data_IF_471131378893
#
_entry.id   IF_471131378893
#
_cell.length_a   1.000
_cell.length_b   1.000
_cell.length_c   1.000
_cell.angle_alpha   90.00
_cell.angle_beta   90.00
_cell.angle_gamma   90.00
#
_symmetry.space_group_name_H-M   'P 1'
#
loop_
_entity.id
_entity.type
_entity.pdbx_description
1 polymer ?
#
# COMPACT_ATOMS: atom_id res chain seq x y z
N UNK A 1 -47.25 5.15 3.59
CA UNK A 1 -45.90 4.07 3.50
C UNK A 1 -45.50 3.35 4.99
N UNK A 2 -46.05 2.18 4.76
CA UNK A 2 -45.98 1.49 5.95
C UNK A 2 -44.66 1.00 6.16
N UNK A 3 -43.64 1.55 7.40
CA UNK A 3 -42.30 1.15 7.29
C UNK A 3 -42.38 -0.27 7.46
N UNK A 4 -41.82 -1.24 6.82
CA UNK A 4 -41.48 -2.41 6.87
C UNK A 4 -40.84 -2.48 8.71
N UNK A 5 -41.66 -3.44 9.72
CA UNK A 5 -41.31 -4.15 10.17
C UNK A 5 -40.30 -5.24 10.42
N UNK A 6 -39.51 -5.34 11.40
CA UNK A 6 -38.37 -6.08 11.73
C UNK A 6 -38.88 -7.46 11.44
N UNK A 7 -39.86 -7.93 11.19
CA UNK A 7 -40.33 -9.57 11.21
C UNK A 7 -40.63 -10.08 9.66
N UNK A 8 -40.32 -8.82 8.81
CA UNK A 8 -40.54 -9.65 7.28
C UNK A 8 -39.31 -10.31 6.69
N UNK A 9 -39.55 -11.30 6.67
CA UNK A 9 -38.28 -12.39 6.32
C UNK A 9 -38.03 -11.86 5.01
N UNK A 10 -37.13 -10.48 4.01
CA UNK A 10 -37.03 -10.45 3.02
C UNK A 10 -36.32 -11.32 2.08
N UNK A 11 -36.43 -12.58 1.78
CA UNK A 11 -36.18 -13.36 0.57
C UNK A 11 -35.40 -12.23 -0.69
N UNK A 12 -34.67 -11.86 -0.70
CA UNK A 12 -33.95 -11.65 -2.17
C UNK A 12 -33.84 -12.17 -2.95
N UNK A 13 -33.93 -12.02 -4.52
CA UNK A 13 -33.64 -13.28 -5.79
C UNK A 13 -32.76 -12.25 -6.24
N UNK A 14 -31.79 -12.73 -6.84
CA UNK A 14 -30.47 -12.12 -7.44
C UNK A 14 -31.82 -12.27 -9.06
N UNK A 15 -31.44 -12.06 -10.25
CA UNK A 15 -31.55 -11.74 -11.41
C UNK A 15 -31.68 -13.35 -12.23
N UNK A 16 -30.83 -14.20 -11.30
CA UNK A 16 -30.24 -15.29 -11.72
C UNK A 16 -31.56 -16.79 -11.09
N UNK A 17 -32.36 -16.11 -10.15
CA UNK A 17 -33.09 -16.67 -8.77
C UNK A 17 -32.77 -17.21 -7.94
N UNK A 18 -31.55 -16.83 -7.82
CA UNK A 18 -30.64 -17.69 -6.23
C UNK A 18 -31.19 -16.79 -5.07
N UNK A 19 -31.77 -16.98 -4.17
CA UNK A 19 -32.36 -17.15 -2.93
C UNK A 19 -31.05 -16.61 -2.01
N UNK A 20 -31.62 -15.56 -1.41
CA UNK A 20 -30.53 -14.94 -0.13
C UNK A 20 -31.16 -14.93 0.92
N UNK A 21 -30.81 -15.72 2.02
CA UNK A 21 -31.40 -15.63 3.53
C UNK A 21 -31.64 -14.88 4.80
N UNK A 22 -31.31 -13.61 4.22
CA UNK A 22 -30.87 -11.84 4.82
C UNK A 22 -30.41 -11.29 4.43
N UNK A 23 -30.58 -10.04 4.07
CA UNK A 23 -29.97 -9.00 3.64
C UNK A 23 -30.01 -8.02 4.64
N UNK A 24 -28.97 -7.31 5.38
CA UNK A 24 -28.61 -5.79 6.15
C UNK A 24 -28.89 -5.08 5.27
N UNK A 25 -29.62 -4.33 5.46
CA UNK A 25 -29.84 -2.55 4.74
C UNK A 25 -28.02 -1.93 4.94
N UNK A 26 -27.33 -1.81 4.42
CA UNK A 26 -26.30 -0.72 4.69
C UNK A 26 -26.53 0.46 4.03
N UNK A 27 -26.33 1.50 4.69
CA UNK A 27 -26.42 2.92 4.90
C UNK A 27 -25.61 3.16 2.62
N UNK A 28 -26.77 3.48 2.14
CA UNK A 28 -26.68 3.67 0.77
C UNK A 28 -27.35 2.70 -0.21
N UNK A 29 -28.07 1.81 0.45
CA UNK A 29 -28.50 0.73 -0.04
C UNK A 29 -28.79 -0.52 -0.48
N UNK A 30 -27.37 -0.94 -0.05
CA UNK A 30 -26.31 -2.09 -0.72
C UNK A 30 -26.86 -3.10 0.21
N UNK A 31 -27.58 -4.14 -0.03
CA UNK A 31 -27.59 -5.52 0.33
C UNK A 31 -26.69 -6.70 0.87
N UNK A 32 -26.19 -7.23 2.10
CA UNK A 32 -25.08 -8.34 2.17
C UNK A 32 -26.03 -9.30 2.71
N UNK A 33 -25.53 -10.23 2.03
CA UNK A 33 -26.09 -11.14 2.56
C UNK A 33 -25.86 -11.60 4.07
N UNK A 34 -26.07 -12.29 4.87
CA UNK A 34 -25.89 -12.57 6.22
C UNK A 34 -25.12 -13.91 6.69
N UNK A 35 -24.52 -14.80 5.67
CA UNK A 35 -23.80 -15.91 4.96
C UNK A 35 -22.47 -15.54 4.54
N UNK A 36 -22.42 -13.86 3.88
CA UNK A 36 -20.78 -13.63 3.54
C UNK A 36 -20.23 -12.66 4.35
N UNK A 37 -19.15 -13.71 3.96
CA UNK A 37 -17.56 -12.88 4.94
C UNK A 37 -17.41 -11.11 4.35
N UNK A 38 -18.27 -10.23 4.76
CA UNK A 38 -18.07 -9.21 4.73
C UNK A 38 -16.43 -8.66 4.03
N UNK A 39 -15.66 -9.14 4.44
CA UNK A 39 -14.26 -9.02 3.70
C UNK A 39 -13.97 -9.60 2.47
N UNK A 40 -14.41 -11.27 2.45
CA UNK A 40 -14.47 -11.68 1.10
C UNK A 40 -15.00 -10.70 0.35
N UNK A 41 -16.11 -10.57 0.34
CA UNK A 41 -16.90 -9.56 -0.27
C UNK A 41 -16.68 -8.22 -0.80
N UNK A 42 -15.66 -7.53 0.05
CA UNK A 42 -14.96 -6.05 -0.47
C UNK A 42 -13.95 -6.44 -1.32
N UNK A 43 -13.45 -7.47 -0.85
CA UNK A 43 -12.50 -7.99 -1.70
C UNK A 43 -12.51 -8.44 -3.26
N UNK A 44 -13.72 -9.33 -3.17
CA UNK A 44 -14.37 -9.68 -4.71
C UNK A 44 -15.24 -8.40 -5.60
N UNK A 45 -15.40 -6.85 -4.45
CA UNK A 45 -15.67 -5.71 -5.59
C UNK A 45 -17.36 -5.85 -5.17
N UNK A 46 -17.86 -6.37 -4.71
CA UNK A 46 -19.09 -6.66 -4.14
C UNK A 46 -19.97 -5.93 -3.17
N UNK A 47 -18.83 -5.16 -2.57
CA UNK A 47 -19.08 -3.73 -1.78
C UNK A 47 -19.21 -2.97 -2.38
N UNK A 48 -20.34 -2.10 -2.83
CA UNK A 48 -20.06 -0.72 -3.83
C UNK A 48 -19.20 0.48 -3.01
N UNK A 49 -18.27 1.38 -2.57
CA UNK A 49 -17.78 2.32 -2.26
C UNK A 49 -16.84 1.58 -1.33
N UNK A 50 -16.51 -0.02 -1.28
CA UNK A 50 -15.43 -0.28 -0.23
C UNK A 50 -14.36 -1.16 -0.80
N UNK A 51 -12.87 -0.76 -0.79
CA UNK A 51 -11.93 -1.69 -1.12
C UNK A 51 -10.87 -2.57 -0.39
N UNK A 52 -10.50 -2.85 0.00
CA UNK A 52 -9.37 -2.95 0.81
C UNK A 52 -7.62 -3.04 0.50
N UNK A 53 -6.93 -2.40 0.83
CA UNK A 53 -5.64 -1.98 0.54
C UNK A 53 -4.47 -3.16 1.65
N UNK A 54 -3.81 -3.60 1.15
CA UNK A 54 -2.65 -4.52 2.07
C UNK A 54 -2.02 -3.59 1.92
N UNK A 55 -0.66 -3.81 2.46
CA UNK A 55 0.28 -2.86 2.60
C UNK A 55 1.17 -3.69 3.40
N UNK A 56 3.25 -4.00 2.86
CA UNK A 56 4.15 -4.34 3.85
C UNK A 56 5.36 -3.77 3.15
N UNK A 57 6.04 -4.00 4.19
CA UNK A 57 7.02 -3.08 3.89
C UNK A 57 8.66 -3.65 4.95
N UNK A 58 9.54 -3.81 4.46
CA UNK A 58 10.68 -3.77 5.12
C UNK A 58 11.81 -2.82 5.18
N UNK A 59 12.78 -2.96 6.16
CA UNK A 59 13.91 -1.59 6.38
C UNK A 59 14.55 -1.89 7.42
N UNK A 60 15.98 -1.50 7.20
CA UNK A 60 16.73 -1.51 8.61
C UNK A 60 16.35 0.02 9.37
N UNK A 61 15.66 -0.23 10.33
CA UNK A 61 16.22 0.38 11.48
C UNK A 61 16.86 0.75 11.77
N UNK A 62 17.74 2.21 12.47
CA UNK A 62 18.82 2.64 13.64
C UNK A 62 18.35 3.28 14.20
N UNK A 63 19.24 4.16 14.80
CA UNK A 63 18.77 5.48 16.35
C UNK A 63 17.44 6.54 15.96
N UNK A 64 17.74 6.27 14.64
CA UNK A 64 16.80 7.75 14.01
C UNK A 64 15.53 6.81 13.74
N UNK A 65 14.31 8.25 13.53
CA UNK A 65 13.26 7.40 13.60
C UNK A 65 13.18 7.64 11.97
N UNK A 66 12.39 6.45 10.99
CA UNK A 66 12.54 6.55 9.39
C UNK A 66 10.99 5.48 9.29
N UNK A 67 10.23 5.79 8.14
CA UNK A 67 9.77 5.51 7.54
C UNK A 67 10.23 3.62 7.05
N UNK A 68 9.51 2.71 7.43
CA UNK A 68 10.00 1.08 7.75
C UNK A 68 9.66 1.05 6.10
N UNK A 69 10.94 1.42 5.32
CA UNK A 69 10.55 0.91 3.58
C UNK A 69 12.39 0.50 3.56
N UNK A 70 12.34 -0.18 2.39
CA UNK A 70 13.97 -0.08 1.38
C UNK A 70 14.15 1.00 1.27
N UNK A 71 13.49 2.01 0.52
CA UNK A 71 13.48 3.20 0.35
C UNK A 71 13.89 4.26 1.06
N UNK A 72 14.74 4.51 1.71
CA UNK A 72 15.59 5.62 2.57
C UNK A 72 14.08 6.34 3.21
N UNK A 73 13.46 7.33 2.07
CA UNK A 73 12.51 8.02 2.05
C UNK A 73 10.76 8.14 1.76
N UNK A 74 10.06 8.30 2.02
CA UNK A 74 8.44 8.19 1.65
C UNK A 74 9.06 9.60 0.69
N UNK A 75 8.51 9.64 -0.46
CA UNK A 75 7.97 11.05 -1.01
C UNK A 75 7.01 11.44 -0.91
N UNK A 76 6.59 12.62 -0.58
CA UNK A 76 5.24 13.03 -0.18
C UNK A 76 5.53 14.55 -1.04
N UNK A 77 5.42 14.74 -2.28
CA UNK A 77 5.40 15.87 -2.98
C UNK A 77 4.03 16.32 -3.03
N UNK A 78 3.16 17.60 -3.04
CA UNK A 78 1.79 18.07 -2.91
C UNK A 78 1.74 18.20 -4.94
N UNK A 79 2.77 18.49 -5.65
CA UNK A 79 2.49 18.71 -7.02
C UNK A 79 3.78 17.70 -7.95
N UNK A 80 3.00 16.55 -8.55
CA UNK A 80 3.31 15.38 -9.55
C UNK A 80 5.17 15.68 -9.83
N UNK A 81 5.76 15.10 -9.78
CA UNK A 81 6.85 15.16 -10.11
C UNK A 81 7.19 13.87 -11.77
N UNK A 82 7.98 14.17 -12.21
CA UNK A 82 8.37 13.57 -13.76
C UNK A 82 9.16 12.67 -13.07
N UNK A 83 9.14 11.30 -13.25
CA UNK A 83 9.69 10.11 -12.83
C UNK A 83 10.14 9.40 -14.51
N UNK A 84 11.31 8.74 -13.64
CA UNK A 84 11.77 7.64 -14.66
C UNK A 84 12.35 6.56 -13.58
N UNK A 85 11.83 5.21 -14.42
CA UNK A 85 12.40 3.85 -14.43
C UNK A 85 13.47 3.32 -14.67
N UNK A 86 14.73 2.66 -13.59
CA UNK A 86 15.68 1.67 -14.77
C UNK A 86 16.37 0.68 -13.77
N UNK A 87 16.91 -0.21 -14.30
CA UNK A 87 17.67 -1.23 -13.83
C UNK A 87 18.89 -0.86 -14.05
N UNK A 88 20.14 -1.53 -13.12
CA UNK A 88 21.35 -1.52 -12.45
C UNK A 88 21.80 -2.31 -13.43
N UNK A 89 20.84 -3.50 -14.00
CA UNK A 89 21.64 -4.32 -15.08
C UNK A 89 21.22 -4.17 -16.51
N UNK A 90 21.72 -4.73 -17.84
CA UNK A 90 21.50 -4.17 -18.80
C UNK A 90 20.08 -4.99 -19.27
N UNK A 91 20.37 -6.86 -18.83
CA UNK A 91 19.79 -7.56 -19.07
C UNK A 91 18.48 -7.06 -18.47
N UNK A 92 17.58 -6.38 -17.64
CA UNK A 92 16.09 -6.14 -17.50
C UNK A 92 15.84 -5.22 -18.73
N UNK A 93 15.43 -5.92 -19.96
CA UNK A 93 14.85 -5.31 -21.12
C UNK A 93 14.33 -6.46 -21.73
N UNK A 94 13.07 -5.81 -22.70
CA UNK A 94 12.08 -7.21 -23.39
C UNK A 94 13.34 -7.91 -24.25
N UNK A 95 14.13 -7.77 -24.35
CA UNK A 95 15.48 -8.62 -25.25
C UNK A 95 16.01 -9.64 -24.38
N UNK A 96 15.99 -9.47 -23.00
CA UNK A 96 17.32 -9.66 -21.90
C UNK A 96 16.35 -11.18 -21.36
N UNK A 97 16.77 -11.80 -20.09
CA UNK A 97 16.46 -12.61 -19.54
C UNK A 97 16.14 -11.96 -18.25
N UNK A 98 15.81 -10.80 -18.10
CA UNK A 98 15.27 -10.30 -16.23
C UNK A 98 13.87 -9.83 -16.51
N UNK A 99 13.48 -8.38 -15.59
CA UNK A 99 12.36 -7.87 -16.01
C UNK A 99 12.47 -7.15 -17.67
N UNK A 100 11.31 -7.46 -17.91
CA UNK A 100 10.61 -6.93 -18.69
C UNK A 100 9.66 -5.37 -18.91
N UNK A 101 8.70 -5.73 -17.68
CA UNK A 101 7.86 -4.39 -17.26
C UNK A 101 7.29 -4.39 -16.07
N UNK A 102 7.68 -3.28 -15.69
CA UNK A 102 7.09 -2.89 -13.98
C UNK A 102 5.90 -2.40 -14.29
N UNK A 103 4.75 -2.21 -13.62
CA UNK A 103 4.08 -1.94 -13.15
C UNK A 103 4.03 -0.87 -11.61
N UNK A 104 3.47 0.21 -11.53
CA UNK A 104 3.49 1.59 -10.74
C UNK A 104 2.54 1.43 -10.88
N UNK A 105 1.90 2.02 -8.75
CA UNK A 105 0.90 1.90 -8.17
C UNK A 105 0.66 3.02 -7.72
N UNK A 106 -0.22 3.80 -7.92
CA UNK A 106 -0.21 5.14 -7.27
C UNK A 106 -0.72 6.20 -6.75
N UNK A 107 -0.90 8.11 -6.42
CA UNK A 107 -2.01 8.97 -6.42
C UNK A 107 -1.27 9.80 -7.86
N UNK A 108 -2.28 9.96 -8.28
CA UNK A 108 -1.94 11.23 -9.83
C UNK A 108 -1.89 12.63 -9.09
N UNK A 109 -1.38 13.63 -10.21
CA UNK A 109 -1.04 14.91 -9.67
C UNK A 109 -2.85 15.69 -10.41
N UNK A 110 -3.05 16.51 -9.22
CA UNK A 110 -4.66 17.33 -9.61
C UNK A 110 -5.12 16.23 -9.05
N UNK A 111 -5.07 15.33 -8.98
CA UNK A 111 -7.15 14.83 -8.75
C UNK A 111 -6.58 13.58 -7.79
N UNK A 112 -5.76 13.14 -7.33
CA UNK A 112 -5.11 12.36 -5.75
C UNK A 112 -6.16 11.58 -5.66
N UNK A 113 -6.13 10.88 -6.98
CA UNK A 113 -6.86 9.56 -7.54
C UNK A 113 -6.19 8.37 -8.02
N UNK A 114 -6.27 7.06 -7.22
CA UNK A 114 -5.33 6.12 -7.51
C UNK A 114 -5.53 5.45 -9.29
N UNK A 115 -4.36 5.52 -9.63
CA UNK A 115 -4.01 4.67 -11.03
C UNK A 115 -2.77 4.01 -11.08
N UNK A 116 -2.73 3.12 -12.05
CA UNK A 116 -1.42 2.82 -12.52
C UNK A 116 -0.62 2.99 -13.61
N UNK A 117 0.33 2.66 -13.95
CA UNK A 117 0.99 2.93 -15.36
C UNK A 117 1.75 2.21 -15.44
N UNK A 118 2.02 1.19 -16.52
CA UNK A 118 3.42 0.35 -17.00
C UNK A 118 4.29 0.87 -17.93
N UNK A 119 5.44 0.24 -17.75
CA UNK A 119 6.34 0.87 -18.23
C UNK A 119 7.27 -0.27 -18.49
N UNK A 120 7.72 -0.32 -19.69
CA UNK A 120 8.80 -1.26 -20.12
C UNK A 120 10.18 -0.86 -20.26
N UNK A 121 10.59 -1.90 -19.34
CA UNK A 121 12.10 -1.83 -18.89
C UNK A 121 12.86 -1.43 -20.30
N UNK A 122 14.06 -0.72 -20.04
CA UNK A 122 15.38 -0.52 -21.09
C UNK A 122 16.69 -0.63 -20.55
N UNK A 123 16.91 -1.56 -19.43
CA UNK A 123 17.90 -2.34 -19.38
C UNK A 123 18.40 -0.91 -17.97
N UNK A 124 19.89 -0.19 -18.17
CA UNK A 124 20.21 0.71 -17.59
C UNK A 124 20.23 2.20 -18.26
N UNK A 125 19.09 2.16 -18.77
CA UNK A 125 19.18 3.08 -19.87
C UNK A 125 17.19 4.05 -18.89
N UNK A 126 17.23 5.02 -18.82
CA UNK A 126 16.02 5.55 -17.99
C UNK A 126 15.08 5.51 -18.77
N UNK A 127 13.81 4.75 -18.44
CA UNK A 127 12.11 5.19 -19.26
C UNK A 127 11.69 6.35 -18.53
N UNK A 128 11.23 7.03 -19.05
CA UNK A 128 10.06 7.67 -18.50
C UNK A 128 8.83 7.75 -18.24
N UNK A 129 8.03 7.98 -17.16
CA UNK A 129 6.64 7.87 -17.23
C UNK A 129 5.95 8.44 -17.39
N UNK A 130 4.49 8.39 -18.17
CA UNK A 130 3.37 9.54 -18.78
C UNK A 130 3.20 9.99 -17.89
N UNK A 131 2.71 10.02 -16.87
CA UNK A 131 2.13 9.91 -15.40
C UNK A 131 2.93 10.60 -14.46
N UNK A 132 2.33 11.52 -14.14
CA UNK A 132 3.06 12.79 -12.52
C UNK A 132 2.31 11.92 -11.50
N UNK A 133 3.43 12.09 -10.67
CA UNK A 133 2.94 10.90 -8.92
C UNK A 133 2.79 11.74 -8.32
N UNK A 134 2.09 12.08 -7.46
CA UNK A 134 2.34 12.66 -5.69
C UNK A 134 3.05 11.78 -4.64
N UNK A 135 2.04 10.50 -5.39
CA UNK A 135 2.47 9.12 -4.04
C UNK A 135 2.50 8.05 -5.13
N UNK A 136 3.59 7.13 -4.40
CA UNK A 136 3.51 5.78 -5.39
C UNK A 136 3.51 4.73 -3.93
N UNK A 137 2.51 3.92 -4.09
CA UNK A 137 1.96 3.34 -3.05
C UNK A 137 2.96 1.91 -3.54
N UNK A 138 2.83 1.42 -4.43
CA UNK A 138 3.33 -0.05 -4.80
C UNK A 138 4.20 -0.04 -6.15
N UNK A 139 4.93 -0.78 -6.30
CA UNK A 139 5.35 -0.98 -7.97
C UNK A 139 5.85 -2.56 -7.82
N UNK A 140 5.74 -3.06 -8.89
CA UNK A 140 6.53 -4.87 -9.37
C UNK A 140 6.30 -4.50 -10.69
N UNK A 141 7.45 -5.85 -10.59
CA UNK A 141 7.90 -6.50 -12.33
C UNK A 141 6.39 -7.47 -12.49
N UNK A 142 5.95 -6.94 -13.64
CA UNK A 142 4.76 -7.21 -14.05
C UNK A 142 5.03 -8.11 -15.47
N UNK A 143 6.35 -8.59 -16.09
CA UNK A 143 6.48 -9.44 -16.88
C UNK A 143 7.86 -9.24 -17.05
N UNK A 144 8.51 -10.72 -17.10
CA UNK A 144 10.14 -11.07 -16.79
C UNK A 144 9.86 -12.63 -18.15
N UNK A 145 11.29 -12.17 -18.29
CA UNK A 145 11.68 -12.94 -19.69
C UNK A 145 11.99 -14.28 -19.20
N UNK A 146 12.72 -14.72 -18.35
CA UNK A 146 13.14 -15.84 -18.23
C UNK A 146 12.26 -16.07 -16.58
N UNK A 147 11.12 -17.02 -16.48
CA UNK A 147 10.61 -17.16 -15.22
C UNK A 147 11.18 -18.24 -14.78
N UNK A 148 11.92 -17.14 -13.81
CA UNK A 148 12.36 -17.99 -12.42
C UNK A 148 12.40 -19.54 -12.32
N UNK A 149 13.55 -20.48 -12.63
CA UNK A 149 13.76 -21.49 -11.85
C UNK A 149 14.03 -20.93 -10.40
N UNK A 150 13.45 -21.43 -9.19
CA UNK A 150 13.77 -20.96 -7.84
C UNK A 150 14.93 -19.84 -7.58
N UNK A 151 15.90 -19.98 -8.37
CA UNK A 151 17.31 -19.11 -8.33
C UNK A 151 17.25 -18.06 -8.90
N UNK A 152 16.70 -17.56 -9.86
CA UNK A 152 16.65 -16.70 -10.72
C UNK A 152 16.09 -14.72 -10.32
N UNK A 153 14.89 -15.45 -9.82
CA UNK A 153 13.98 -14.74 -9.31
C UNK A 153 13.19 -13.50 -10.66
N UNK A 154 12.90 -12.47 -10.67
CA UNK A 154 11.71 -11.73 -11.18
C UNK A 154 12.62 -10.93 -12.14
N UNK A 155 13.88 -10.07 -11.94
CA UNK A 155 14.46 -9.33 -12.37
C UNK A 155 16.32 -9.56 -12.20
N UNK A 156 17.09 -9.30 -12.79
CA UNK A 156 19.15 -9.33 -12.45
C UNK A 156 19.09 -8.19 -11.85
N UNK A 157 19.17 -6.75 -12.10
CA UNK A 157 19.58 -5.83 -11.36
C UNK A 157 18.56 -4.68 -10.37
N UNK A 158 19.02 -4.21 -9.80
CA UNK A 158 18.06 -3.05 -8.67
C UNK A 158 17.67 -2.22 -9.53
N UNK A 159 15.84 -2.55 -9.51
CA UNK A 159 15.39 -1.39 -10.16
C UNK A 159 15.38 -0.13 -9.31
N UNK A 160 15.10 1.05 -10.09
CA UNK A 160 15.36 2.34 -9.28
C UNK A 160 13.89 2.97 -10.06
N UNK A 161 13.06 3.50 -9.42
CA UNK A 161 12.47 5.09 -9.43
C UNK A 161 12.97 6.20 -8.72
N UNK A 162 12.37 6.56 -9.80
CA UNK A 162 13.52 8.29 -9.34
C UNK A 162 12.73 9.52 -9.92
N UNK A 163 13.29 10.95 -9.58
CA UNK A 163 12.56 11.78 -10.29
C UNK A 163 13.56 11.91 -11.40
N UNK A 164 13.34 12.03 -12.97
CA UNK A 164 13.57 12.26 -13.89
C UNK A 164 14.93 13.13 -14.20
N UNK A 165 15.20 12.73 -15.22
CA UNK A 165 17.14 13.06 -15.13
C UNK A 165 18.02 12.99 -14.10
N UNK A 166 17.72 11.92 -13.47
CA UNK A 166 18.86 11.23 -12.35
C UNK A 166 18.73 11.75 -10.85
N UNK A 167 17.39 13.08 -10.75
CA UNK A 167 17.30 13.43 -9.65
C UNK A 167 16.80 12.07 -8.42
N UNK A 168 16.22 12.85 -7.23
CA UNK A 168 16.28 12.09 -6.02
C UNK A 168 15.06 10.61 -6.16
N UNK A 169 15.51 9.31 -5.53
CA UNK A 169 15.29 8.32 -5.48
C UNK A 169 14.02 8.42 -4.89
N UNK A 170 12.61 7.81 -5.42
CA UNK A 170 11.41 7.53 -4.53
C UNK A 170 11.61 5.80 -4.35
N UNK A 171 11.69 5.13 -4.84
CA UNK A 171 11.52 3.88 -4.23
C UNK A 171 12.53 3.00 -4.98
N UNK A 172 13.12 1.82 -4.20
CA UNK A 172 14.10 0.60 -5.37
C UNK A 172 12.93 -0.56 -4.68
N UNK A 173 13.84 -1.70 -6.35
CA UNK A 173 13.30 -3.17 -5.88
C UNK A 173 14.21 -4.10 -5.80
N UNK A 174 14.83 -3.97 -4.90
CA UNK A 174 16.51 -4.73 -4.75
C UNK A 174 16.65 -6.18 -5.43
N UNK A 175 17.80 -6.56 -5.97
CA UNK A 175 17.93 -7.44 -6.55
C UNK A 175 18.86 -8.75 -5.21
N UNK A 176 19.05 -7.64 -4.53
CA UNK A 176 19.72 -9.04 -3.30
C UNK A 176 19.02 -9.01 -1.81
N UNK A 177 18.73 -9.86 -1.26
CA UNK A 177 19.86 -11.42 -1.52
C UNK A 177 18.92 -12.31 -2.72
N UNK A 178 17.35 -11.83 -2.58
CA UNK A 178 16.96 -12.55 -3.48
C UNK A 178 15.72 -11.50 -4.82
N UNK A 179 15.79 -11.14 -6.19
CA UNK A 179 15.16 -10.49 -6.54
C UNK A 179 13.50 -10.95 -6.81
N UNK A 180 12.75 -10.34 -5.38
CA UNK A 180 11.72 -11.06 -5.64
C UNK A 180 10.48 -10.08 -6.35
N UNK A 181 10.98 -8.76 -7.04
CA UNK A 181 10.24 -8.20 -7.82
C UNK A 181 8.98 -7.20 -7.33
N UNK A 182 9.19 -6.64 -5.88
CA UNK A 182 7.92 -5.72 -5.40
C UNK A 182 9.08 -5.07 -4.75
N UNK A 183 8.61 -3.55 -4.46
CA UNK A 183 8.70 -2.70 -3.45
C UNK A 183 7.86 -2.79 -2.45
N UNK A 184 8.75 -2.25 -1.40
CA UNK A 184 8.73 -2.78 0.09
C UNK A 184 7.86 -1.58 0.52
N UNK A 185 7.36 -0.79 0.78
CA UNK A 185 7.18 0.02 1.33
C UNK A 185 6.22 0.20 2.55
N UNK A 186 5.99 0.38 3.48
CA UNK A 186 5.10 0.17 5.01
C UNK A 186 4.43 1.34 5.27
N UNK A 187 3.92 2.20 4.01
CA UNK A 187 3.45 3.61 4.06
C UNK A 187 2.13 3.49 2.96
N UNK A 188 0.90 4.50 2.91
CA UNK A 188 0.24 4.26 2.09
C UNK A 188 -0.53 5.75 1.88
N UNK A 189 -0.98 6.65 1.39
CA UNK A 189 -1.82 8.12 1.52
C UNK A 189 -3.03 6.92 0.81
N UNK A 190 -4.45 7.60 2.18
CA UNK A 190 -5.87 7.25 1.75
C UNK A 190 -6.19 8.16 0.76
N UNK A 191 -6.82 8.08 -0.23
CA UNK A 191 -6.88 9.06 -1.46
C UNK A 191 -7.99 10.44 -0.85
N UNK A 192 -7.86 10.73 -1.56
CA UNK A 192 -8.92 12.43 -1.49
C UNK A 192 -10.99 11.91 -1.54
N UNK A 193 -11.54 11.36 -1.00
CA UNK A 193 -12.77 11.04 -0.83
C UNK A 193 -13.05 9.80 -0.51
N UNK A 194 -12.12 9.67 0.01
CA UNK A 194 -12.60 7.88 0.62
C UNK A 194 -11.52 8.42 2.58
N UNK A 195 -12.22 7.36 3.02
CA UNK A 195 -11.87 7.38 4.84
C UNK A 195 -11.77 5.83 4.83
N UNK A 196 -10.18 5.85 5.85
CA UNK A 196 -9.28 4.56 5.78
C UNK A 196 -9.94 3.58 7.26
N UNK A 197 -9.62 2.30 7.16
CA UNK A 197 -9.88 2.07 8.66
C UNK A 197 -8.55 0.78 9.01
N UNK A 198 -8.04 0.97 9.87
CA UNK A 198 -6.91 -0.38 10.09
C UNK A 198 -7.58 -1.50 10.51
N UNK A 199 -7.48 -2.35 9.63
CA UNK A 199 -8.21 -3.79 10.19
C UNK A 199 -7.10 -4.69 10.88
N UNK A 200 -6.02 -4.90 10.38
CA UNK A 200 -4.97 -5.86 10.95
C UNK A 200 -3.60 -5.21 10.72
N UNK A 201 -2.24 -5.16 11.48
CA UNK A 201 -0.76 -5.43 11.77
C UNK A 201 -0.57 -6.39 11.90
N UNK A 202 0.44 -6.69 11.76
CA UNK A 202 1.69 -7.30 12.14
C UNK A 202 3.03 -6.59 12.38
N UNK A 203 4.24 -6.84 12.83
CA UNK A 203 5.23 -6.20 12.82
C UNK A 203 6.14 -7.18 13.26
N UNK A 204 7.46 -7.34 12.99
CA UNK A 204 8.63 -8.17 13.38
C UNK A 204 9.67 -7.50 12.96
N UNK A 205 10.24 -7.34 14.21
CA UNK A 205 11.80 -6.79 14.46
C UNK A 205 12.86 -7.94 14.72
N UNK A 206 13.97 -7.94 14.06
CA UNK A 206 14.97 -9.33 14.36
C UNK A 206 15.11 -9.26 15.74
N UNK A 207 15.06 -10.38 15.89
CA UNK A 207 14.92 -11.29 17.59
C UNK A 207 15.72 -10.97 17.95
N UNK A 208 17.27 -10.37 17.98
CA UNK A 208 18.39 -10.03 18.52
C UNK A 208 18.51 -8.66 18.95
N UNK A 209 17.09 -7.66 18.41
CA UNK A 209 17.13 -6.62 18.53
C UNK A 209 16.11 -5.55 19.17
N UNK A 210 15.73 -4.68 20.21
CA UNK A 210 14.56 -4.25 20.69
C UNK A 210 14.25 -2.97 19.41
N UNK A 211 13.01 -3.12 18.85
CA UNK A 211 12.82 -1.33 18.57
C UNK A 211 11.50 -0.67 18.83
N UNK A 212 11.47 0.44 18.87
CA UNK A 212 10.13 1.21 18.97
C UNK A 212 10.18 1.56 17.31
N UNK A 213 8.35 0.92 17.53
CA UNK A 213 7.40 0.97 16.62
C UNK A 213 6.57 1.96 16.56
N UNK A 214 5.83 2.55 15.60
CA UNK A 214 4.80 3.78 15.75
C UNK A 214 3.93 3.88 14.36
N UNK A 215 2.90 3.85 14.27
CA UNK A 215 1.84 4.19 13.13
C UNK A 215 1.07 5.46 13.65
N UNK A 216 1.67 6.11 12.33
CA UNK A 216 1.53 7.51 12.14
C UNK A 216 0.18 7.89 11.65
N UNK A 217 0.04 8.60 11.13
CA UNK A 217 -1.04 9.48 10.88
C UNK A 217 -0.26 11.21 10.64
N UNK A 218 -0.61 11.18 9.41
CA UNK A 218 -0.13 13.08 8.69
C UNK A 218 -1.49 13.27 7.54
N UNK A 219 -2.42 14.11 8.47
CA UNK A 219 -3.76 14.80 7.83
C UNK A 219 -3.32 15.95 6.55
N UNK A 220 -3.96 16.53 6.22
CA UNK A 220 -4.09 17.10 5.05
C UNK A 220 -2.77 16.56 4.39
N UNK A 221 -2.85 15.76 3.41
CA UNK A 221 -1.40 15.29 2.51
C UNK A 221 -0.89 16.04 1.49
N UNK A 222 -2.53 16.84 0.81
CA UNK A 222 -2.00 17.73 -0.14
C UNK A 222 -1.57 19.32 -0.02
N UNK A 223 -1.99 19.78 1.29
CA UNK A 223 -0.87 20.58 1.98
C UNK A 223 0.38 20.81 2.05
N UNK A 224 0.96 19.76 2.91
CA UNK A 224 2.08 19.29 3.43
C UNK A 224 3.24 18.70 2.99
N UNK A 225 4.55 19.28 1.93
CA UNK A 225 5.29 18.91 1.38
C UNK A 225 6.35 17.88 2.24
N UNK A 226 6.89 18.55 3.72
CA UNK A 226 7.77 17.87 4.38
C UNK A 226 7.26 16.11 4.60
N UNK A 227 8.06 15.26 4.24
CA UNK A 227 7.90 13.94 5.01
C UNK A 227 7.68 14.01 6.87
N UNK A 228 7.09 13.88 7.24
CA UNK A 228 6.92 13.18 8.82
C UNK A 228 6.50 14.69 9.28
N UNK A 229 6.09 16.17 8.83
CA UNK A 229 6.41 17.47 9.49
C UNK A 229 4.69 17.56 9.49
N UNK A 230 4.10 18.61 9.95
CA UNK A 230 2.83 19.41 9.95
C UNK A 230 2.15 18.45 10.74
N UNK A 231 0.96 18.44 10.30
CA UNK A 231 -0.15 17.61 11.21
C UNK A 231 -0.05 16.40 11.50
N UNK A 232 1.59 15.74 11.33
CA UNK A 232 1.81 14.48 12.02
C UNK A 232 1.49 13.92 13.50
N UNK A 233 0.49 12.92 13.17
CA UNK A 233 0.31 12.50 15.15
C UNK A 233 0.79 10.83 15.03
N UNK A 234 1.11 10.60 16.03
CA UNK A 234 1.34 9.22 16.46
C UNK A 234 -0.15 8.88 16.54
N UNK A 235 -0.99 7.53 16.02
CA UNK A 235 -1.60 6.73 16.20
C UNK A 235 -2.04 5.65 16.98
N UNK A 236 -0.86 4.76 16.80
CA UNK A 236 -0.10 4.06 17.67
C UNK A 236 1.24 4.07 18.13
N UNK A 237 1.76 3.14 19.39
CA UNK A 237 3.04 3.58 19.52
C UNK A 237 3.61 2.17 19.89
N UNK A 238 4.29 1.17 19.78
CA UNK A 238 4.32 -0.47 20.15
C UNK A 238 6.10 0.21 20.36
N UNK A 239 6.23 -0.30 21.89
CA UNK A 239 7.48 -0.08 22.48
C UNK A 239 8.16 -1.08 23.05
N UNK A 240 9.59 -1.71 22.95
CA UNK A 240 10.30 -2.76 23.06
C UNK A 240 9.73 -3.81 22.31
N UNK A 241 8.86 -3.63 20.75
CA UNK A 241 9.24 -4.42 19.73
C UNK A 241 9.86 -5.39 20.01
N UNK A 242 10.58 -6.77 19.78
CA UNK A 242 11.43 -8.26 19.43
C UNK A 242 10.84 -9.54 19.39
N UNK A 243 11.52 -9.98 18.08
CA UNK A 243 10.44 -10.80 17.06
C UNK A 243 9.65 -10.17 16.70
N UNK A 244 8.03 -11.03 16.24
CA UNK A 244 6.83 -10.98 16.01
C UNK A 244 6.00 -10.31 16.80
N UNK A 245 5.33 -9.53 16.05
CA UNK A 245 4.13 -9.05 17.41
C UNK A 245 2.94 -8.58 15.88
N UNK A 246 1.83 -9.43 16.17
CA UNK A 246 0.64 -9.11 15.43
C UNK A 246 -0.38 -8.76 16.03
N UNK A 247 -1.24 -8.13 15.69
CA UNK A 247 -2.54 -8.23 16.11
C UNK A 247 -4.14 -7.52 14.64
N UNK A 248 -4.68 -8.69 14.97
CA UNK A 248 -6.14 -8.81 14.20
C UNK A 248 -7.19 -7.96 15.55
N UNK A 249 -7.27 -6.78 14.80
CA UNK A 249 -8.78 -5.82 15.33
C UNK A 249 -10.03 -6.36 15.13
N UNK A 250 -10.91 -7.11 16.24
CA UNK A 250 -12.19 -7.34 16.16
C UNK A 250 -13.41 -6.51 15.96
N UNK A 251 -12.44 -5.14 15.48
CA UNK A 251 -13.32 -3.61 14.98
C UNK A 251 -12.31 -3.13 14.36
N UNK A 252 -12.68 -2.51 13.53
CA UNK A 252 -11.64 -1.58 12.45
C UNK A 252 -11.39 -0.47 13.14
N UNK A 253 -9.97 0.04 13.11
CA UNK A 253 -9.83 1.42 14.02
C UNK A 253 -9.50 2.40 13.18
N UNK A 254 -9.39 4.06 13.32
CA UNK A 254 -9.18 4.89 12.71
C UNK A 254 -10.54 5.87 12.40
N UNK A 255 -10.61 5.87 11.18
CA UNK A 255 -11.26 6.91 10.77
C UNK A 255 -10.58 7.90 10.02
N UNK A 256 -9.41 7.26 8.95
CA UNK A 256 -8.03 8.61 8.53
C UNK A 256 -9.09 9.21 7.31
N UNK A 257 -9.52 9.97 7.09
CA UNK A 257 -9.74 10.73 6.00
C UNK A 257 -8.89 11.14 5.17
N UNK A 258 -8.76 11.10 4.11
CA UNK A 258 -8.16 11.56 3.00
C UNK A 258 -8.29 12.84 2.10
N UNK A 259 -7.05 13.48 2.04
CA UNK A 259 -5.73 12.62 1.80
C UNK A 259 -5.07 12.62 3.26
N UNK A 260 -4.30 11.27 3.24
CA UNK A 260 -3.94 11.05 4.94
C UNK A 260 -2.75 10.56 4.28
N UNK A 261 -1.74 10.90 4.85
CA UNK A 261 -0.50 9.70 4.62
C UNK A 261 -0.60 8.69 5.78
N UNK A 262 -0.91 7.91 6.15
CA UNK A 262 0.02 6.85 7.31
C UNK A 262 0.78 5.61 6.92
N UNK A 263 0.78 5.07 8.29
CA UNK A 263 1.66 3.70 8.14
C UNK A 263 2.53 3.86 9.25
N UNK A 264 4.42 2.84 9.04
CA UNK A 264 5.14 2.60 10.01
C UNK A 264 5.67 3.35 9.81
N UNK A 265 6.50 3.81 11.32
CA UNK A 265 8.25 4.45 11.18
C UNK A 265 8.62 3.66 12.54
N UNK A 266 9.91 3.28 12.64
CA UNK A 266 10.37 2.90 13.66
C UNK A 266 12.00 3.22 14.26
N UNK A 267 12.44 2.85 15.28
CA UNK A 267 14.03 3.06 15.59
C UNK A 267 14.27 2.26 16.50
N UNK A 268 15.71 2.07 16.42
CA UNK A 268 16.22 1.26 17.68
C UNK A 268 16.70 2.06 18.66
N UNK A 269 17.20 1.62 20.24
CA UNK A 269 17.98 2.73 20.75
C UNK A 269 19.59 2.16 20.78
N UNK A 270 20.10 1.07 19.59
CA UNK A 270 21.02 1.26 19.67
C UNK A 270 21.50 0.19 18.74
N UNK A 271 22.61 0.89 17.30
CA UNK A 271 22.55 -0.13 16.24
C UNK A 271 21.80 0.08 15.10
N UNK A 272 21.95 -1.24 14.46
CA UNK A 272 20.31 -1.55 13.51
C UNK A 272 19.69 -2.62 13.98
N UNK A 273 18.72 -3.12 13.28
CA UNK A 273 17.88 -4.10 13.53
C UNK A 273 16.76 -4.23 11.97
N UNK A 274 16.69 -5.24 11.57
CA UNK A 274 15.76 -5.66 10.16
C UNK A 274 14.47 -5.54 10.69
N UNK A 275 13.44 -4.94 10.33
CA UNK A 275 12.04 -4.37 10.17
C UNK A 275 11.53 -4.92 9.10
N UNK A 276 10.16 -5.52 9.05
CA UNK A 276 9.00 -5.59 8.80
C UNK A 276 7.56 -5.38 8.82
N UNK A 277 6.68 -4.90 8.33
CA UNK A 277 5.12 -4.58 8.74
C UNK A 277 4.70 -4.88 7.96
N UNK A 278 3.52 -4.94 7.95
CA UNK A 278 2.14 -5.40 7.05
C UNK A 278 1.21 -5.16 7.79
N UNK A 279 -0.09 -4.55 7.06
CA UNK A 279 -1.39 -4.24 7.71
C UNK A 279 -2.44 -4.05 6.06
N UNK A 280 -3.97 -4.41 6.64
CA UNK A 280 -4.58 -3.77 5.95
C UNK A 280 -5.78 -2.80 6.49
N UNK A 281 -6.26 -2.16 5.09
CA UNK A 281 -7.01 -0.95 4.91
C UNK A 281 -7.92 -1.31 4.64
N UNK A 282 -9.09 -0.86 5.28
CA UNK A 282 -10.51 -0.74 4.77
C UNK A 282 -10.32 0.33 4.28
N UNK A 283 -10.58 0.52 3.13
CA UNK A 283 -11.21 2.06 2.55
C UNK A 283 -12.86 2.04 2.23
N UNK A 284 -13.34 3.00 2.63
CA UNK A 284 -14.76 3.38 2.39
C UNK A 284 -14.60 4.47 1.81
N UNK A 285 -15.32 4.71 0.79
CA UNK A 285 -15.99 6.11 0.21
C UNK A 285 -16.90 6.78 0.46
N UNK A 286 -16.24 8.14 0.80
CA UNK A 286 -17.04 9.02 1.69
C UNK A 286 -18.62 9.59 1.69
N UNK A 287 -18.97 8.96 0.33
CA UNK A 287 -20.26 8.82 -0.25
C UNK A 287 -21.54 7.73 0.48
N UNK A 288 -20.57 6.84 1.40
CA UNK A 288 -21.19 5.80 1.96
C UNK A 288 -20.60 5.37 3.37
N UNK A 289 -20.45 7.06 4.07
CA UNK A 289 -20.24 7.18 5.65
C UNK A 289 -21.66 7.52 5.62
#
# INVERSE_FOLDING_TARGET
MTTPTQTDNLRLRDAEGNEYQRASVLNGGAHMPINADFFTEVAKGNVPGHSLIHKFGAGLLTTDIKPITLSTYFRTPIVGEDLEVLSSDAGDNPAGAGGHRVTIDGLVEGTWVREQEEVVLNGTTPVALTKKFVRVFSWYVSLSGTYATQDVGSHLGTLTLRVAGGGDTWSTISADPFPLGQSEVGLVTIPKGYTGFLYSKNVFVDTTKTANVYFFQRSLADDTIAPYTGTMRLFEKEIGVKGAFGLATAFPKGGFVGPCDIGFMGKVSQGTADCSVEFEILLVEDSYL
#
